data_IF_005588927214
#
_entry.id   IF_005588927214
#
_cell.length_a   1.000
_cell.length_b   1.000
_cell.length_c   1.000
_cell.angle_alpha   90.00
_cell.angle_beta   90.00
_cell.angle_gamma   90.00
#
_symmetry.space_group_name_H-M   'P 1'
#
loop_
_entity.id
_entity.type
_entity.pdbx_description
1 polymer ?
#
# COMPACT_ATOMS: atom_id res chain seq x y z
N UNK A 1 -54.76 -40.13 49.47
CA UNK A 1 -53.35 -39.80 50.77
C UNK A 1 -52.38 -39.10 48.99
N UNK A 2 -52.40 -37.57 48.74
CA UNK A 2 -51.63 -37.39 47.56
C UNK A 2 -50.00 -37.98 47.78
N UNK A 3 -49.66 -38.51 46.95
CA UNK A 3 -48.17 -38.34 46.48
C UNK A 3 -47.20 -37.07 45.91
N UNK A 4 -46.73 -36.66 46.90
CA UNK A 4 -46.03 -35.32 46.08
C UNK A 4 -44.42 -35.47 45.82
N UNK A 5 -44.31 -35.27 44.27
CA UNK A 5 -43.22 -35.52 43.71
C UNK A 5 -42.49 -34.30 43.98
N UNK A 6 -41.25 -34.02 44.90
CA UNK A 6 -40.16 -32.70 44.39
C UNK A 6 -39.47 -32.86 43.14
N UNK A 7 -39.89 -32.18 42.01
CA UNK A 7 -39.05 -31.82 41.55
C UNK A 7 -38.36 -31.10 41.41
N UNK A 8 -36.67 -31.07 41.90
CA UNK A 8 -35.95 -29.94 42.04
C UNK A 8 -35.27 -29.79 41.05
N UNK A 9 -35.36 -28.36 40.65
CA UNK A 9 -34.98 -28.34 39.15
C UNK A 9 -33.99 -26.89 39.65
N UNK A 10 -33.33 -28.12 39.06
CA UNK A 10 -31.52 -27.43 38.97
C UNK A 10 -31.19 -26.87 37.73
N UNK A 11 -31.20 -24.99 37.89
CA UNK A 11 -30.65 -24.30 37.14
C UNK A 11 -29.39 -24.35 36.98
N UNK A 12 -29.27 -24.71 35.50
CA UNK A 12 -27.98 -23.97 34.94
C UNK A 12 -27.14 -23.14 34.55
N UNK A 13 -26.61 -22.22 35.03
CA UNK A 13 -26.31 -20.73 34.91
C UNK A 13 -24.89 -21.31 34.06
N UNK A 14 -25.91 -21.09 32.49
CA UNK A 14 -25.30 -20.87 31.38
C UNK A 14 -23.97 -19.28 31.59
N UNK A 15 -22.67 -19.76 32.42
CA UNK A 15 -21.71 -18.41 32.19
C UNK A 15 -21.70 -18.07 30.31
N UNK A 16 -22.45 -17.22 29.73
CA UNK A 16 -21.71 -16.41 28.52
C UNK A 16 -20.53 -16.03 28.85
N UNK A 17 -19.57 -16.00 28.95
CA UNK A 17 -17.94 -15.60 28.81
C UNK A 17 -17.81 -15.14 27.34
N UNK A 18 -18.04 -13.51 27.41
CA UNK A 18 -17.80 -12.87 25.85
C UNK A 18 -16.20 -13.04 25.17
N UNK A 19 -17.20 -13.57 24.56
CA UNK A 19 -15.40 -14.45 23.56
C UNK A 19 -14.99 -12.72 23.00
N UNK A 20 -13.83 -12.05 23.58
CA UNK A 20 -12.78 -11.06 22.87
C UNK A 20 -12.08 -11.69 22.03
N UNK A 21 -12.62 -11.43 20.83
CA UNK A 21 -12.39 -11.74 19.65
C UNK A 21 -11.01 -10.55 19.16
N UNK A 22 -10.12 -10.59 19.11
CA UNK A 22 -9.11 -9.48 18.87
C UNK A 22 -8.92 -10.01 17.29
N UNK A 23 -9.44 -8.87 16.76
CA UNK A 23 -8.98 -8.27 15.00
C UNK A 23 -7.89 -8.35 14.97
N UNK A 24 -6.69 -9.19 15.07
CA UNK A 24 -5.41 -8.83 14.42
C UNK A 24 -5.19 -7.94 13.42
N UNK A 25 -6.26 -8.14 12.68
CA UNK A 25 -6.10 -7.39 11.04
C UNK A 25 -6.09 -5.84 11.32
N UNK A 26 -4.76 -5.78 10.57
CA UNK A 26 -4.65 -4.49 10.69
C UNK A 26 -4.72 -4.19 8.85
N UNK A 27 -5.51 -3.05 8.93
CA UNK A 27 -6.35 -2.41 7.64
C UNK A 27 -5.48 -0.96 7.30
N UNK A 28 -5.70 -1.50 5.73
CA UNK A 28 -5.30 -0.48 4.85
C UNK A 28 -6.25 0.18 3.77
N UNK A 29 -6.24 1.56 4.26
CA UNK A 29 -7.06 2.31 3.77
C UNK A 29 -6.48 3.24 2.32
N UNK A 30 -6.81 3.52 1.44
CA UNK A 30 -6.46 4.54 0.17
C UNK A 30 -7.20 5.63 -0.05
N UNK A 31 -6.63 6.89 -0.65
CA UNK A 31 -8.01 8.00 -0.21
C UNK A 31 -8.64 7.49 -1.63
N UNK A 32 -7.81 6.97 -3.23
CA UNK A 32 -8.67 6.17 -4.03
C UNK A 32 -8.54 5.19 -4.49
N UNK A 33 -8.99 4.17 -4.91
CA UNK A 33 -8.56 2.52 -5.67
C UNK A 33 -8.25 2.58 -6.91
N UNK A 34 -8.58 3.85 -7.48
CA UNK A 34 -8.50 3.75 -9.19
C UNK A 34 -7.96 5.18 -9.42
N UNK A 35 -7.00 5.51 -10.23
CA UNK A 35 -6.11 6.26 -10.40
C UNK A 35 -6.31 6.74 -12.19
N UNK A 36 -7.80 7.82 -12.38
CA UNK A 36 -7.96 7.93 -14.05
C UNK A 36 -7.33 8.97 -14.23
N UNK A 37 -6.63 8.93 -15.87
CA UNK A 37 -5.47 9.58 -16.62
C UNK A 37 -6.86 10.29 -17.70
N UNK A 38 -7.89 9.22 -17.50
CA UNK A 38 -8.92 9.81 -19.20
C UNK A 38 -8.10 9.29 -20.14
N UNK A 39 -7.50 10.55 -21.35
CA UNK A 39 -6.76 10.43 -22.09
C UNK A 39 -5.50 10.73 -21.81
N UNK A 40 -4.62 10.34 -21.86
CA UNK A 40 -2.89 10.99 -22.37
C UNK A 40 -2.85 11.72 -23.86
N UNK A 41 -2.21 12.33 -23.97
CA UNK A 41 -2.36 12.91 -24.94
C UNK A 41 -0.76 13.31 -25.14
N UNK A 42 0.01 13.91 -26.17
CA UNK A 42 1.65 14.76 -26.29
C UNK A 42 1.43 15.87 -25.60
N UNK A 43 0.41 16.65 -25.47
CA UNK A 43 0.05 17.83 -25.28
C UNK A 43 0.20 17.77 -23.53
N UNK A 44 -0.05 16.73 -23.07
CA UNK A 44 -0.32 16.81 -21.49
C UNK A 44 1.76 15.84 -20.83
N UNK A 45 2.20 15.99 -21.48
CA UNK A 45 3.91 15.53 -21.18
C UNK A 45 4.78 16.51 -20.38
N UNK A 46 4.76 16.31 -19.00
CA UNK A 46 5.37 16.87 -18.18
C UNK A 46 6.66 17.57 -18.06
N UNK A 47 7.73 16.21 -18.53
CA UNK A 47 8.86 16.11 -18.87
C UNK A 47 9.57 15.35 -19.34
N UNK A 48 10.50 14.90 -20.53
CA UNK A 48 10.82 14.38 -21.28
C UNK A 48 12.56 14.00 -20.68
N UNK A 49 12.87 12.60 -20.81
CA UNK A 49 14.47 12.04 -20.18
C UNK A 49 14.50 10.60 -21.04
N UNK A 50 15.86 10.87 -21.85
CA UNK A 50 16.04 9.68 -22.21
C UNK A 50 14.82 8.80 -23.13
N UNK A 51 13.98 9.77 -24.03
CA UNK A 51 12.68 9.27 -24.57
C UNK A 51 11.56 8.54 -24.37
N UNK A 52 11.92 9.00 -22.61
CA UNK A 52 10.48 9.06 -21.68
C UNK A 52 10.05 10.05 -21.22
N UNK A 53 8.43 10.40 -22.07
CA UNK A 53 7.72 11.21 -21.24
C UNK A 53 6.79 10.71 -20.08
N UNK A 54 7.24 11.54 -18.64
CA UNK A 54 6.37 11.52 -17.68
C UNK A 54 4.91 12.58 -17.90
N UNK A 55 4.33 12.05 -17.79
CA UNK A 55 3.09 12.31 -17.76
C UNK A 55 2.58 13.06 -16.05
N UNK A 56 1.10 13.57 -16.43
CA UNK A 56 1.30 14.42 -15.26
C UNK A 56 0.73 13.49 -13.78
N UNK A 57 1.10 14.06 -12.70
CA UNK A 57 1.16 13.00 -11.69
C UNK A 57 -0.30 13.06 -10.95
N UNK A 58 -0.38 12.25 -10.03
CA UNK A 58 -2.11 11.99 -9.21
C UNK A 58 -1.37 11.26 -8.02
N UNK A 59 -1.75 11.72 -7.00
CA UNK A 59 -1.69 11.44 -5.32
C UNK A 59 -2.47 10.89 -4.87
N UNK A 60 -2.38 9.44 -4.20
CA UNK A 60 -3.00 8.67 -3.14
C UNK A 60 -2.57 8.62 -1.82
N UNK A 61 -3.00 8.81 -0.93
CA UNK A 61 -3.08 8.66 0.12
C UNK A 61 -3.00 7.52 1.06
N UNK A 62 -2.27 7.05 1.43
CA UNK A 62 -2.01 5.49 1.85
C UNK A 62 -2.20 5.39 3.36
N UNK A 63 -2.78 4.86 4.12
CA UNK A 63 -3.06 5.17 5.52
C UNK A 63 -2.96 3.54 5.99
N UNK A 64 -2.17 3.00 6.88
CA UNK A 64 -2.71 1.44 7.75
C UNK A 64 -2.72 1.71 9.50
N UNK A 65 -3.70 1.34 10.24
CA UNK A 65 -4.06 0.84 11.31
C UNK A 65 -3.74 -0.37 11.77
N UNK A 66 -3.32 -0.59 12.83
CA UNK A 66 -3.27 -1.65 13.33
C UNK A 66 -3.83 -1.55 14.91
N UNK A 67 -5.13 -2.64 15.12
CA UNK A 67 -5.18 -2.22 16.86
C UNK A 67 -3.94 -2.62 17.94
N UNK A 68 -2.80 -3.51 17.39
CA UNK A 68 -1.92 -3.69 18.09
C UNK A 68 -0.43 -2.90 17.38
N UNK A 69 0.23 -2.86 18.64
CA UNK A 69 1.44 -2.08 17.99
C UNK A 69 2.79 -2.99 17.69
N UNK A 70 2.93 -2.83 16.18
CA UNK A 70 3.72 -3.76 15.14
C UNK A 70 4.66 -3.10 14.45
N UNK A 71 6.01 -3.66 14.10
CA UNK A 71 6.91 -3.05 13.11
C UNK A 71 5.77 -3.43 11.56
N UNK A 72 5.75 -1.99 11.01
CA UNK A 72 4.69 -2.21 10.17
C UNK A 72 5.48 -1.55 8.61
N UNK A 73 5.23 -2.30 7.72
CA UNK A 73 5.48 -2.61 6.74
C UNK A 73 4.20 -2.46 5.18
N UNK A 74 4.21 -1.98 3.86
CA UNK A 74 3.61 -2.03 2.88
C UNK A 74 4.09 -2.44 2.18
N UNK A 75 4.37 -3.90 1.43
CA UNK A 75 4.70 -4.68 0.35
C UNK A 75 3.68 -3.88 -1.21
N UNK A 76 4.33 -3.67 -1.98
CA UNK A 76 3.48 -2.75 -3.28
C UNK A 76 4.14 -3.87 -4.38
N UNK A 77 2.81 -4.65 -4.55
CA UNK A 77 2.78 -5.94 -6.15
C UNK A 77 2.15 -5.35 -7.46
N UNK A 78 2.84 -5.62 -9.02
CA UNK A 78 2.16 -5.27 -9.72
C UNK A 78 2.67 -6.10 -11.39
N UNK A 79 2.05 -5.96 -12.50
CA UNK A 79 3.09 -6.53 -13.08
C UNK A 79 3.83 -5.90 -13.63
N UNK A 80 5.15 -6.17 -13.95
CA UNK A 80 6.72 -5.33 -14.07
C UNK A 80 7.25 -5.76 -15.03
N UNK A 81 8.19 -4.88 -15.74
CA UNK A 81 9.21 -5.06 -16.43
C UNK A 81 10.47 -5.40 -15.78
N UNK A 82 11.74 -5.41 -17.05
CA UNK A 82 13.10 -5.05 -16.33
C UNK A 82 13.23 -3.98 -15.10
N UNK A 83 14.07 -4.69 -14.25
CA UNK A 83 14.60 -4.05 -12.97
C UNK A 83 12.96 -3.66 -12.08
N UNK A 84 12.03 -4.28 -12.10
CA UNK A 84 10.96 -4.21 -11.24
C UNK A 84 10.00 -2.98 -11.64
N UNK A 85 10.36 -2.06 -13.26
CA UNK A 85 9.27 -0.85 -13.58
C UNK A 85 8.10 -1.67 -13.18
N UNK A 86 7.18 -0.66 -12.85
CA UNK A 86 5.41 -1.22 -13.22
C UNK A 86 5.36 -1.13 -14.32
N UNK A 87 4.51 -1.73 -14.67
CA UNK A 87 4.02 -1.88 -16.72
C UNK A 87 2.92 -1.10 -16.43
N UNK A 88 2.67 -0.41 -17.85
CA UNK A 88 0.93 0.01 -18.08
C UNK A 88 0.97 -0.34 -19.55
N UNK A 89 0.05 -0.92 -19.75
CA UNK A 89 -0.23 -1.90 -20.81
C UNK A 89 1.26 -2.29 -21.47
N UNK A 90 1.16 -2.29 -22.61
CA UNK A 90 2.69 -3.17 -23.19
C UNK A 90 3.81 -1.66 -23.64
N UNK A 91 3.13 -0.51 -23.57
CA UNK A 91 4.30 0.32 -24.04
C UNK A 91 4.73 1.76 -23.02
N UNK A 92 4.06 1.25 -21.95
CA UNK A 92 4.32 2.50 -20.57
C UNK A 92 4.94 1.68 -19.79
N UNK A 93 5.33 2.25 -18.93
CA UNK A 93 5.40 2.38 -17.21
C UNK A 93 4.81 3.18 -16.42
N UNK A 94 4.42 2.97 -15.40
CA UNK A 94 4.41 3.63 -13.89
C UNK A 94 5.67 3.53 -12.63
N UNK A 95 5.77 4.81 -12.64
CA UNK A 95 6.48 5.42 -11.46
C UNK A 95 5.61 5.41 -10.30
N UNK A 96 6.13 4.93 -9.32
CA UNK A 96 5.75 5.22 -8.01
C UNK A 96 6.58 5.70 -6.78
N UNK A 97 6.58 7.12 -6.87
CA UNK A 97 7.17 8.24 -5.80
C UNK A 97 6.83 7.77 -4.22
N UNK A 98 7.04 7.36 -2.93
CA UNK A 98 6.38 7.82 -2.03
C UNK A 98 7.41 8.86 -0.89
N UNK A 99 6.48 9.92 -0.74
CA UNK A 99 7.23 10.85 0.29
C UNK A 99 5.59 11.08 1.83
N UNK A 100 6.20 11.89 2.15
CA UNK A 100 5.23 12.70 3.81
C UNK A 100 4.94 11.20 4.60
N UNK A 101 6.07 10.35 4.98
CA UNK A 101 5.67 9.34 6.12
C UNK A 101 5.67 10.01 7.39
N UNK A 102 4.75 9.47 7.86
CA UNK A 102 3.42 9.96 9.02
C UNK A 102 3.34 8.48 9.65
N UNK A 103 4.30 8.58 11.26
CA UNK A 103 3.93 7.27 12.14
C UNK A 103 3.44 7.69 13.44
N UNK A 104 2.06 7.64 13.77
CA UNK A 104 1.37 7.97 15.03
C UNK A 104 1.69 9.41 15.36
N UNK A 105 1.54 9.96 14.24
CA UNK A 105 1.44 11.72 13.93
C UNK A 105 2.85 12.29 14.16
N UNK A 106 4.11 11.44 13.81
CA UNK A 106 5.18 12.09 13.71
C UNK A 106 5.80 12.00 12.11
N UNK A 107 6.57 13.14 11.71
CA UNK A 107 7.09 12.62 10.50
C UNK A 107 8.51 11.89 10.70
N UNK A 108 8.87 10.73 9.78
CA UNK A 108 10.08 10.22 9.78
C UNK A 108 10.14 10.13 8.02
N UNK A 109 11.45 9.55 8.25
CA UNK A 109 12.34 9.02 6.77
C UNK A 109 11.18 8.11 6.00
N UNK A 110 11.46 8.22 4.50
CA UNK A 110 10.57 6.83 3.90
C UNK A 110 11.90 5.95 3.53
N UNK A 111 11.88 4.46 3.99
CA UNK A 111 12.88 3.49 3.97
C UNK A 111 11.88 2.61 2.79
N UNK A 112 12.94 1.65 2.59
CA UNK A 112 12.19 0.21 1.79
C UNK A 112 12.81 -0.83 2.30
N UNK A 113 12.66 -2.16 1.97
CA UNK A 113 13.29 -2.87 2.23
C UNK A 113 13.15 -3.67 1.17
N UNK A 114 13.92 -5.47 1.09
CA UNK A 114 13.72 -6.19 0.02
C UNK A 114 13.35 -8.00 1.08
N UNK A 115 13.66 -7.67 2.97
CA UNK A 115 13.07 -8.49 4.09
C UNK A 115 12.14 -8.34 4.35
N UNK A 116 10.89 -8.89 3.78
CA UNK A 116 9.60 -9.03 4.20
C UNK A 116 9.49 -9.73 5.57
N UNK A 117 10.22 -10.42 6.05
CA UNK A 117 10.39 -10.98 7.12
C UNK A 117 10.73 -10.49 8.62
N UNK A 118 11.83 -9.43 8.46
CA UNK A 118 12.23 -8.96 9.53
C UNK A 118 12.24 -7.46 9.28
N UNK A 119 12.14 -6.91 8.21
CA UNK A 119 11.76 -5.39 7.77
C UNK A 119 12.63 -4.45 8.09
N UNK A 120 14.42 -5.09 7.85
CA UNK A 120 15.11 -4.62 7.88
C UNK A 120 15.63 -3.63 6.96
N UNK A 121 15.37 -2.45 7.36
CA UNK A 121 15.78 -0.99 6.38
C UNK A 121 17.46 -1.60 5.36
N UNK A 122 16.80 -0.91 4.47
CA UNK A 122 18.02 -0.91 3.31
C UNK A 122 19.11 0.61 3.68
N UNK A 123 18.47 1.25 4.26
CA UNK A 123 19.21 2.33 4.67
C UNK A 123 18.61 3.17 5.85
N UNK A 124 19.26 4.01 5.88
CA UNK A 124 18.61 5.50 7.13
C UNK A 124 17.29 5.99 6.72
N UNK A 125 16.48 5.84 5.40
CA UNK A 125 15.49 6.69 4.68
C UNK A 125 16.37 7.88 3.91
N UNK A 126 15.27 8.02 2.90
CA UNK A 126 14.99 9.56 2.50
C UNK A 126 13.58 9.99 2.53
N UNK A 127 13.31 11.32 2.58
CA UNK A 127 12.11 12.17 2.36
C UNK A 127 11.13 12.06 1.44
N UNK A 128 11.77 11.01 0.63
CA UNK A 128 11.34 10.49 -1.22
C UNK A 128 11.95 9.55 -1.18
N UNK A 129 11.55 8.35 -2.27
CA UNK A 129 11.72 7.57 -2.46
C UNK A 129 11.44 6.97 -3.87
N UNK A 130 11.60 5.90 -4.86
CA UNK A 130 10.77 5.45 -5.63
C UNK A 130 10.72 4.24 -5.48
N UNK A 131 9.48 3.25 -5.30
CA UNK A 131 9.17 2.18 -5.04
C UNK A 131 8.75 1.24 -6.35
N UNK A 132 9.89 -0.13 -6.44
CA UNK A 132 9.89 -1.12 -7.57
C UNK A 132 9.21 -2.12 -6.71
N UNK A 133 8.81 -2.99 -7.99
CA UNK A 133 7.83 -4.18 -7.67
C UNK A 133 8.27 -5.37 -6.98
N UNK A 134 7.49 -5.44 -5.82
CA UNK A 134 8.14 -6.59 -4.33
C UNK A 134 9.00 -6.11 -3.56
N UNK A 135 8.88 -4.60 -3.66
CA UNK A 135 9.66 -3.55 -2.37
C UNK A 135 8.70 -3.34 -1.91
N UNK A 136 8.61 -3.04 -0.45
CA UNK A 136 8.15 -2.81 1.24
C UNK A 136 8.86 -1.42 1.55
N UNK A 137 7.66 -0.85 1.73
CA UNK A 137 7.97 0.59 2.29
C UNK A 137 7.78 0.51 3.96
N UNK A 138 8.82 0.89 4.47
CA UNK A 138 8.86 1.62 5.96
C UNK A 138 8.92 2.47 6.23
N UNK A 139 8.38 3.13 7.42
CA UNK A 139 9.01 3.93 8.14
C UNK A 139 10.41 3.48 8.76
N UNK A 140 11.38 4.52 8.61
CA UNK A 140 12.70 4.71 9.14
C UNK A 140 13.43 5.70 9.86
N UNK A 141 14.09 5.56 11.24
CA UNK A 141 14.55 6.40 12.33
C UNK A 141 15.82 5.66 13.29
N UNK A 142 16.69 6.03 12.45
CA UNK A 142 17.88 5.49 13.41
C UNK A 142 18.33 4.00 12.19
N UNK A 143 17.94 3.99 11.57
CA UNK A 143 18.42 2.64 10.77
C UNK A 143 17.43 1.49 11.06
N UNK A 144 16.32 1.99 11.79
CA UNK A 144 15.32 0.68 12.29
C UNK A 144 13.60 1.19 12.14
N UNK A 145 13.00 -0.10 11.74
CA UNK A 145 11.55 0.39 11.69
C UNK A 145 11.17 0.42 13.41
N UNK A 146 10.42 1.20 13.57
CA UNK A 146 9.77 1.54 15.06
C UNK A 146 8.51 0.63 15.08
N UNK A 147 8.06 0.46 16.26
CA UNK A 147 7.14 -0.48 16.48
C UNK A 147 5.81 0.67 17.08
N UNK A 148 4.63 0.59 16.16
CA UNK A 148 3.91 1.65 16.23
C UNK A 148 2.45 0.85 15.85
N UNK A 149 1.25 2.29 15.98
CA UNK A 149 0.32 1.43 15.79
C UNK A 149 -0.36 2.15 14.30
N UNK A 150 -0.35 3.59 13.84
CA UNK A 150 -0.76 4.17 12.72
C UNK A 150 0.79 4.69 11.96
N UNK A 151 0.46 4.09 10.32
CA UNK A 151 1.10 4.84 9.39
C UNK A 151 0.45 5.28 8.26
N UNK A 152 1.25 6.50 8.03
CA UNK A 152 0.40 7.21 6.46
C UNK A 152 1.32 7.28 5.68
N UNK A 153 1.17 7.55 4.26
CA UNK A 153 2.11 8.04 3.41
C UNK A 153 1.75 8.40 2.49
N UNK A 154 1.98 9.41 1.60
CA UNK A 154 1.61 9.69 -0.15
C UNK A 154 2.55 9.42 -0.94
N UNK A 155 1.62 8.65 -1.94
CA UNK A 155 1.70 7.84 -2.96
C UNK A 155 1.66 9.16 -4.60
N UNK A 156 2.65 9.04 -4.96
CA UNK A 156 2.79 10.04 -6.25
C UNK A 156 2.61 8.64 -7.36
N UNK A 157 2.14 8.75 -8.28
CA UNK A 157 1.46 7.92 -8.85
C UNK A 157 1.72 8.56 -10.30
N UNK A 158 2.82 8.20 -11.35
CA UNK A 158 2.63 8.94 -13.22
C UNK A 158 3.18 7.74 -13.94
N UNK A 159 2.08 7.82 -15.10
CA UNK A 159 2.73 7.36 -16.38
C UNK A 159 4.24 7.64 -16.66
N UNK A 160 4.61 6.78 -17.22
CA UNK A 160 5.63 6.88 -18.24
C UNK A 160 5.82 6.84 -19.23
N UNK A 161 5.58 7.17 -20.38
CA UNK A 161 5.26 6.87 -21.93
C UNK A 161 6.40 6.80 -23.08
N UNK A 162 6.85 6.16 -23.77
CA UNK A 162 7.52 6.53 -25.10
C UNK A 162 7.17 6.95 -25.88
N UNK A 163 7.46 7.30 -26.96
CA UNK A 163 7.12 8.04 -28.35
C UNK A 163 5.93 7.13 -29.13
N UNK A 164 6.29 6.15 -29.15
CA UNK A 164 5.59 4.89 -29.64
C UNK A 164 4.09 4.62 -28.71
N UNK A 165 4.02 5.11 -27.73
CA UNK A 165 2.45 5.04 -26.98
C UNK A 165 1.55 5.88 -27.68
N UNK A 166 2.00 7.24 -28.56
CA UNK A 166 1.25 7.95 -28.95
C UNK A 166 1.35 7.62 -30.61
N UNK A 167 1.58 6.91 -31.15
CA UNK A 167 1.19 6.14 -32.30
C UNK A 167 0.25 5.53 -32.58
N UNK A 168 -0.38 6.09 -33.84
CA UNK A 168 -1.85 5.02 -33.86
C UNK A 168 -2.97 6.26 -33.50
N UNK A 169 -3.44 7.21 -33.83
CA UNK A 169 -4.68 8.18 -33.48
C UNK A 169 -6.13 6.96 -33.97
N UNK A 170 -5.78 5.93 -34.67
CA UNK A 170 -7.35 5.63 -34.86
C UNK A 170 -7.23 4.22 -34.00
N UNK A 171 -6.70 4.09 -33.05
CA UNK A 171 -6.75 3.00 -32.07
C UNK A 171 -6.82 3.13 -30.90
N UNK A 172 -7.54 2.93 -29.55
CA UNK A 172 -7.73 3.81 -28.81
C UNK A 172 -6.96 2.64 -27.46
N UNK A 173 -5.89 2.66 -27.55
CA UNK A 173 -4.74 1.58 -26.52
C UNK A 173 -5.09 1.82 -25.18
N UNK A 174 -6.09 0.47 -24.94
CA UNK A 174 -5.81 1.39 -23.13
C UNK A 174 -5.12 0.28 -22.41
N UNK A 175 -4.00 1.72 -21.70
CA UNK A 175 -3.30 1.18 -20.70
C UNK A 175 -3.84 1.53 -19.33
N UNK A 176 -3.62 0.33 -18.86
CA UNK A 176 -3.59 -0.25 -17.64
C UNK A 176 -2.79 -0.61 -16.59
N UNK A 177 -2.71 -0.57 -15.27
CA UNK A 177 -1.34 -1.42 -14.30
C UNK A 177 -2.64 -1.84 -13.40
N UNK A 178 -2.65 -3.00 -12.32
CA UNK A 178 -3.24 -3.28 -11.53
C UNK A 178 -1.98 -3.22 -10.57
N UNK A 179 -2.18 -2.98 -9.60
CA UNK A 179 -1.39 -2.26 -8.52
C UNK A 179 -1.75 -2.74 -7.00
N UNK A 180 -1.08 -4.02 -6.49
CA UNK A 180 -1.79 -4.38 -5.15
C UNK A 180 -0.76 -3.84 -3.60
N UNK A 181 -1.55 -3.73 -2.51
CA UNK A 181 -1.00 -3.26 -1.48
C UNK A 181 -1.12 -4.33 -0.27
N UNK A 182 -0.26 -4.75 0.32
CA UNK A 182 0.10 -5.57 1.42
C UNK A 182 0.71 -5.55 2.55
N UNK A 183 0.07 -5.67 3.85
CA UNK A 183 0.36 -5.03 5.04
C UNK A 183 1.14 -6.66 5.25
N UNK A 184 2.83 -5.97 5.97
CA UNK A 184 3.12 -6.75 6.77
C UNK A 184 3.76 -6.27 8.00
N UNK A 185 3.27 -7.35 9.25
CA UNK A 185 3.75 -7.27 10.37
C UNK A 185 4.41 -7.80 10.88
N UNK A 186 5.27 -7.26 11.84
CA UNK A 186 6.49 -7.80 13.11
C UNK A 186 6.57 -7.38 14.46
#
# INVERSE_FOLDING_TARGET
>A
MRFQRKMTLAGLLAFCLPAMAFAEDCQITLSQSVVDYHQLQRENIVTTQQDWHKMPEREVNVNVYCPEKHQIGVLLQGASGEKGRFLFGEKGGVAIKIDNMIVDGKNYNVGKTGDQVNLTPESDGEQSLYLRNNETVVAVENNQVPIVQQMSFRVTVFPVLRDNAFRNIADVTQLESDLSWKIITK
#
